data_IF_028889810816
#
_entry.id   IF_028889810816
#
_cell.length_a   1.000
_cell.length_b   1.000
_cell.length_c   1.000
_cell.angle_alpha   90.00
_cell.angle_beta   90.00
_cell.angle_gamma   90.00
#
_symmetry.space_group_name_H-M   'P 1'
#
loop_
_entity.id
_entity.type
_entity.pdbx_description
1 polymer ?
#
# COMPACT_ATOMS: atom_id res chain seq x y z
N UNK A 1 -3.58 25.67 -7.36
CA UNK A 1 -3.49 25.59 -5.56
C UNK A 1 -5.04 25.22 -4.78
N UNK A 2 -5.15 23.88 -4.56
CA UNK A 2 -6.60 23.55 -3.88
C UNK A 2 -6.29 23.87 -2.74
N UNK A 3 -7.60 24.94 -1.72
CA UNK A 3 -7.74 25.11 -0.71
C UNK A 3 -8.31 24.31 0.00
N UNK A 4 -7.78 23.08 1.05
CA UNK A 4 -7.59 22.27 2.10
C UNK A 4 -9.09 23.40 2.37
N UNK A 5 -10.35 22.35 2.68
CA UNK A 5 -11.43 23.21 4.01
C UNK A 5 -11.35 22.30 5.13
N UNK A 6 -11.01 22.90 6.11
CA UNK A 6 -11.08 22.35 7.41
C UNK A 6 -12.57 22.13 7.88
N UNK A 7 -13.10 21.06 8.62
CA UNK A 7 -14.54 20.68 8.88
C UNK A 7 -14.19 20.00 10.30
N UNK A 8 -14.99 20.67 10.96
CA UNK A 8 -15.00 20.09 12.86
C UNK A 8 -15.90 18.57 12.43
N UNK A 9 -15.70 17.44 12.84
CA UNK A 9 -16.82 16.13 12.81
C UNK A 9 -16.84 15.85 14.71
N UNK A 10 -18.15 15.35 15.16
CA UNK A 10 -18.26 15.34 16.63
C UNK A 10 -17.85 13.77 16.64
N UNK A 11 -16.89 13.20 17.29
CA UNK A 11 -16.43 11.66 17.36
C UNK A 11 -17.34 10.80 17.90
N UNK A 12 -18.54 11.47 18.68
CA UNK A 12 -19.56 10.98 19.35
C UNK A 12 -20.81 9.97 18.48
N UNK A 13 -20.99 11.03 17.40
CA UNK A 13 -22.13 10.76 16.17
C UNK A 13 -21.75 11.40 14.85
N UNK A 14 -20.90 11.59 14.26
CA UNK A 14 -20.44 11.83 13.61
C UNK A 14 -20.94 12.88 13.10
N UNK A 15 -21.49 13.92 13.48
CA UNK A 15 -22.08 15.30 12.73
C UNK A 15 -20.96 16.24 12.74
N UNK A 16 -21.29 16.80 10.99
CA UNK A 16 -20.26 17.57 10.61
C UNK A 16 -20.68 18.80 11.17
N UNK A 17 -19.83 20.08 11.26
CA UNK A 17 -19.94 21.50 11.53
C UNK A 17 -18.51 22.32 10.52
N UNK A 18 -19.17 23.62 10.26
CA UNK A 18 -17.67 24.40 9.86
C UNK A 18 -17.28 25.12 10.65
N UNK A 19 -17.34 24.83 11.83
CA UNK A 19 -16.98 25.16 12.97
C UNK A 19 -16.74 24.96 14.10
N UNK A 20 -15.74 24.80 14.59
CA UNK A 20 -15.90 24.12 16.17
C UNK A 20 -17.13 24.90 17.16
N UNK A 21 -17.56 23.97 17.86
CA UNK A 21 -18.55 24.14 18.66
C UNK A 21 -18.85 23.58 19.93
N UNK A 22 -18.69 23.96 21.22
CA UNK A 22 -18.37 23.45 22.39
C UNK A 22 -19.48 22.50 22.90
N UNK A 23 -20.80 22.02 22.23
CA UNK A 23 -21.44 20.74 22.26
C UNK A 23 -22.30 20.65 20.47
N UNK A 24 -22.07 19.59 20.95
CA UNK A 24 -22.55 18.80 19.97
C UNK A 24 -24.33 18.93 19.37
N UNK A 25 -24.92 19.70 18.36
CA UNK A 25 -26.30 19.81 18.62
C UNK A 25 -27.49 18.28 18.51
N UNK A 26 -26.10 17.77 17.69
CA UNK A 26 -27.24 16.20 17.32
C UNK A 26 -27.22 14.94 18.50
N UNK A 27 -26.11 15.25 19.54
CA UNK A 27 -26.03 14.05 20.08
C UNK A 27 -26.02 14.59 21.65
N UNK A 28 -26.20 16.26 21.83
CA UNK A 28 -26.08 16.75 23.08
C UNK A 28 -24.80 16.71 24.11
N UNK A 29 -23.57 15.85 23.41
CA UNK A 29 -21.99 16.33 24.34
C UNK A 29 -21.61 17.58 23.80
N UNK A 30 -20.54 17.12 25.23
CA UNK A 30 -19.84 18.29 25.13
C UNK A 30 -18.05 18.34 24.62
N UNK A 31 -17.43 18.86 24.04
CA UNK A 31 -15.94 19.07 23.64
C UNK A 31 -16.03 18.04 22.31
N UNK A 32 -16.61 17.08 21.68
CA UNK A 32 -16.52 16.08 20.68
C UNK A 32 -16.29 16.34 19.94
N UNK A 33 -16.01 17.83 18.98
CA UNK A 33 -15.42 18.33 17.91
C UNK A 33 -14.27 17.86 17.74
N UNK A 34 -13.66 17.04 16.71
CA UNK A 34 -12.52 16.75 16.14
C UNK A 34 -12.14 17.18 15.26
N UNK A 35 -10.88 18.58 14.87
CA UNK A 35 -10.94 18.57 13.55
C UNK A 35 -10.25 18.10 12.00
N UNK A 36 -10.68 17.97 11.32
CA UNK A 36 -11.01 17.08 10.07
C UNK A 36 -10.33 17.93 8.74
N UNK A 37 -9.52 17.68 8.19
CA UNK A 37 -8.81 18.59 7.07
C UNK A 37 -9.59 17.70 5.83
N UNK A 38 -10.28 17.99 5.54
CA UNK A 38 -11.06 17.47 3.81
C UNK A 38 -10.76 18.15 2.72
N UNK A 39 -9.48 17.54 2.07
CA UNK A 39 -9.16 17.71 0.48
C UNK A 39 -10.38 17.58 -0.25
N UNK A 40 -10.64 18.59 -1.06
CA UNK A 40 -11.42 18.84 -1.82
C UNK A 40 -10.79 17.47 -3.07
N UNK A 41 -11.29 16.28 -2.89
CA UNK A 41 -11.47 15.58 -4.29
C UNK A 41 -12.47 16.52 -5.29
N UNK A 42 -11.45 16.70 -6.42
CA UNK A 42 -11.86 16.61 -7.59
C UNK A 42 -13.10 15.61 -7.74
N UNK A 43 -14.48 16.32 -8.55
CA UNK A 43 -15.22 15.20 -8.79
C UNK A 43 -15.11 15.05 -9.85
N UNK A 44 -14.47 13.61 -10.05
CA UNK A 44 -14.63 13.15 -10.90
C UNK A 44 -14.14 11.36 -10.94
N UNK A 45 -14.78 10.36 -10.65
CA UNK A 45 -14.85 9.17 -10.54
C UNK A 45 -15.00 8.79 -9.21
N UNK A 46 -15.63 8.05 -8.53
CA UNK A 46 -15.72 7.18 -7.45
C UNK A 46 -14.77 5.94 -8.21
N UNK A 47 -13.78 6.03 -7.57
CA UNK A 47 -12.96 4.64 -7.83
C UNK A 47 -13.62 3.71 -6.51
N UNK A 48 -14.56 3.08 -7.05
CA UNK A 48 -14.50 2.02 -6.15
C UNK A 48 -13.53 1.07 -5.78
N UNK A 49 -12.93 0.20 -4.93
CA UNK A 49 -12.07 -0.02 -4.46
C UNK A 49 -12.24 -1.71 -5.81
N UNK A 50 -12.04 -1.33 -7.04
CA UNK A 50 -11.76 -2.42 -8.29
C UNK A 50 -10.93 -2.99 -8.42
N UNK A 51 -10.96 -4.21 -8.35
CA UNK A 51 -9.99 -5.05 -8.69
C UNK A 51 -9.12 -4.01 -10.38
N UNK A 52 -8.41 -4.01 -10.05
CA UNK A 52 -8.01 -3.73 -11.47
C UNK A 52 -8.08 -4.68 -12.71
N UNK A 53 -8.69 -4.75 -13.39
CA UNK A 53 -8.89 -6.34 -14.77
C UNK A 53 -7.71 -5.84 -15.65
N UNK A 54 -6.98 -7.10 -16.25
CA UNK A 54 -6.21 -6.92 -16.96
C UNK A 54 -6.74 -6.40 -17.92
N UNK A 55 -7.92 -6.87 -18.54
CA UNK A 55 -8.50 -6.81 -20.04
C UNK A 55 -9.27 -5.86 -19.94
N UNK A 56 -9.78 -4.96 -19.84
CA UNK A 56 -10.35 -3.43 -20.03
C UNK A 56 -11.93 -3.88 -20.43
N UNK A 57 -12.59 -5.19 -20.35
CA UNK A 57 -13.66 -5.37 -20.69
C UNK A 57 -15.33 -4.93 -19.33
N UNK A 58 -15.87 -4.04 -19.52
CA UNK A 58 -17.25 -3.91 -19.71
C UNK A 58 -17.78 -3.88 -17.75
N UNK A 59 -19.25 -4.04 -17.43
CA UNK A 59 -19.81 -4.26 -16.25
C UNK A 59 -19.56 -5.20 -15.41
N UNK A 60 -18.49 -4.90 -14.05
CA UNK A 60 -18.84 -6.41 -13.52
C UNK A 60 -19.83 -7.52 -13.20
N UNK A 61 -20.05 -8.32 -13.62
CA UNK A 61 -21.54 -9.07 -13.73
C UNK A 61 -20.84 -10.66 -13.05
N UNK A 62 -21.55 -11.04 -11.42
CA UNK A 62 -21.12 -12.08 -11.17
C UNK A 62 -21.44 -13.33 -12.31
N UNK A 63 -20.27 -14.04 -12.01
CA UNK A 63 -19.94 -15.46 -12.48
C UNK A 63 -19.90 -16.71 -11.71
N UNK A 64 -20.39 -17.42 -12.05
CA UNK A 64 -20.70 -19.18 -11.58
C UNK A 64 -19.12 -19.76 -11.48
N UNK A 65 -19.02 -19.77 -10.01
CA UNK A 65 -17.73 -20.49 -9.73
C UNK A 65 -17.24 -21.83 -10.73
N UNK A 66 -18.01 -22.35 -10.95
CA UNK A 66 -17.67 -23.63 -11.85
C UNK A 66 -17.34 -23.08 -13.23
N UNK A 67 -18.02 -21.46 -13.77
CA UNK A 67 -17.76 -21.28 -15.20
C UNK A 67 -16.43 -20.85 -15.37
N UNK A 68 -15.55 -21.07 -13.87
CA UNK A 68 -14.40 -19.96 -14.04
C UNK A 68 -13.41 -20.89 -14.48
N UNK A 69 -12.38 -20.96 -15.73
CA UNK A 69 -11.03 -21.46 -15.92
C UNK A 69 -10.53 -21.03 -14.75
N UNK A 70 -9.63 -22.27 -14.03
CA UNK A 70 -8.46 -21.73 -13.33
C UNK A 70 -7.19 -21.88 -14.43
N UNK A 71 -6.86 -20.81 -14.87
CA UNK A 71 -5.16 -20.56 -15.70
C UNK A 71 -4.41 -20.76 -14.42
N UNK A 72 -3.29 -21.28 -14.88
CA UNK A 72 -2.54 -21.70 -13.84
C UNK A 72 -1.24 -20.26 -13.48
N UNK A 73 -2.02 -19.50 -12.19
CA UNK A 73 -0.99 -18.13 -12.10
C UNK A 73 0.24 -18.16 -12.17
N UNK A 74 0.72 -17.76 -12.99
CA UNK A 74 2.63 -17.31 -13.05
C UNK A 74 2.90 -16.87 -11.83
N UNK A 75 3.60 -17.76 -11.08
CA UNK A 75 4.07 -17.03 -9.70
C UNK A 75 6.03 -16.70 -10.09
N UNK A 76 6.12 -15.40 -9.08
CA UNK A 76 7.26 -15.30 -9.27
C UNK A 76 8.33 -15.90 -8.44
N UNK A 77 9.36 -16.50 -8.59
CA UNK A 77 10.23 -17.62 -8.13
C UNK A 77 11.06 -15.95 -7.31
N UNK A 78 10.66 -16.21 -5.51
CA UNK A 78 11.92 -14.84 -5.01
C UNK A 78 13.17 -15.49 -4.47
N UNK A 79 13.49 -16.36 -5.36
CA UNK A 79 15.25 -17.49 -5.15
C UNK A 79 15.27 -17.90 -3.81
N UNK A 80 14.41 -17.70 -2.70
CA UNK A 80 14.39 -17.97 -1.30
C UNK A 80 13.26 -19.98 -0.62
N UNK A 81 13.44 -20.53 -0.69
CA UNK A 81 12.82 -21.66 -0.96
C UNK A 81 11.74 -21.63 0.47
N UNK A 82 12.11 -20.69 1.18
CA UNK A 82 11.34 -21.09 2.36
C UNK A 82 10.10 -19.80 2.32
N UNK A 83 10.33 -18.61 2.19
CA UNK A 83 9.31 -17.46 1.48
C UNK A 83 8.56 -18.28 0.25
N UNK A 84 8.70 -18.58 -0.91
CA UNK A 84 8.22 -19.53 -1.45
C UNK A 84 7.27 -20.19 -1.17
N UNK A 85 7.62 -21.45 -0.05
CA UNK A 85 6.55 -22.19 0.40
C UNK A 85 5.97 -21.60 1.58
N UNK A 86 6.41 -20.39 1.65
CA UNK A 86 4.97 -19.55 2.54
C UNK A 86 4.18 -18.98 2.01
N UNK A 87 4.35 -18.49 0.54
CA UNK A 87 3.32 -18.06 -0.67
C UNK A 87 3.19 -18.66 -1.17
N UNK A 88 2.99 -20.56 -0.94
CA UNK A 88 2.65 -21.36 -1.96
C UNK A 88 3.10 -21.87 -3.42
N UNK A 89 4.36 -21.43 -3.26
CA UNK A 89 5.46 -21.70 -4.90
C UNK A 89 5.72 -20.14 -5.26
N UNK A 90 5.63 -19.24 -4.38
CA UNK A 90 6.13 -17.92 -4.95
C UNK A 90 5.39 -17.05 -4.76
N UNK A 91 5.44 -15.42 -5.65
CA UNK A 91 4.80 -14.60 -5.76
C UNK A 91 3.21 -14.53 -6.55
N UNK A 92 2.51 -14.04 -6.29
CA UNK A 92 1.55 -13.81 -6.99
C UNK A 92 1.76 -12.46 -7.92
N UNK A 93 1.42 -12.38 -8.97
CA UNK A 93 1.25 -10.69 -9.65
C UNK A 93 0.17 -9.89 -9.15
N UNK A 94 0.17 -8.99 -8.61
CA UNK A 94 -1.15 -8.23 -8.17
C UNK A 94 -0.86 -8.40 -6.64
N UNK A 95 -0.55 -9.31 -6.16
CA UNK A 95 -0.85 -9.76 -4.79
C UNK A 95 -0.23 -9.03 -3.76
N UNK A 96 -0.85 -8.39 -2.74
CA UNK A 96 -0.46 -7.61 -1.70
C UNK A 96 0.14 -9.02 -0.62
N UNK A 97 1.58 -8.57 -0.17
CA UNK A 97 2.23 -9.52 0.96
C UNK A 97 2.47 -8.59 2.12
N UNK A 98 1.94 -8.58 3.64
CA UNK A 98 2.08 -8.10 4.55
C UNK A 98 3.12 -9.09 5.01
N UNK A 99 4.77 -8.58 5.50
CA UNK A 99 5.47 -8.87 6.73
C UNK A 99 5.60 -8.33 8.21
N UNK A 100 4.99 -9.02 9.16
CA UNK A 100 5.01 -8.39 9.97
C UNK A 100 6.03 -8.91 11.07
N UNK A 101 6.71 -8.68 12.21
CA UNK A 101 6.99 -8.90 13.43
C UNK A 101 8.20 -8.05 14.09
N UNK A 102 8.45 -7.97 15.57
CA UNK A 102 9.12 -7.20 16.32
C UNK A 102 10.30 -6.76 15.06
N UNK A 103 10.72 -5.25 16.18
CA UNK A 103 11.45 -4.51 15.39
C UNK A 103 13.19 -4.99 15.39
N UNK A 104 13.44 -4.81 14.58
CA UNK A 104 15.09 -5.52 14.63
C UNK A 104 14.86 -7.43 14.25
N UNK A 105 14.18 -7.68 14.12
CA UNK A 105 14.55 -9.30 13.48
C UNK A 105 14.55 -9.76 12.13
N UNK A 106 15.02 -8.14 11.40
CA UNK A 106 15.23 -8.71 10.36
C UNK A 106 14.78 -7.91 8.79
N UNK A 107 13.65 -7.73 9.28
CA UNK A 107 12.35 -7.58 7.74
C UNK A 107 12.98 -7.32 6.94
N UNK A 108 13.40 -5.81 7.07
CA UNK A 108 13.94 -4.86 5.68
C UNK A 108 15.22 -5.05 5.12
N UNK A 109 15.83 -6.47 6.02
CA UNK A 109 16.89 -6.79 5.51
C UNK A 109 16.49 -8.19 4.57
N UNK A 110 15.67 -9.27 5.02
CA UNK A 110 14.93 -10.47 4.14
C UNK A 110 14.59 -9.72 2.83
N UNK A 111 13.55 -8.12 2.96
CA UNK A 111 12.90 -7.69 1.63
C UNK A 111 14.20 -7.46 0.60
N UNK A 112 14.95 -6.83 1.10
CA UNK A 112 16.12 -5.99 0.98
C UNK A 112 16.85 -7.15 0.02
N UNK A 113 17.48 -8.57 0.29
CA UNK A 113 17.99 -9.26 -0.06
C UNK A 113 17.21 -10.45 -0.78
N UNK A 114 15.50 -10.06 -0.66
CA UNK A 114 14.86 -11.21 -1.70
C UNK A 114 15.07 -10.05 -3.08
N UNK A 115 14.82 -8.60 -3.23
CA UNK A 115 14.50 -7.99 -4.05
C UNK A 115 16.07 -7.63 -4.79
N UNK A 116 17.31 -7.68 -4.43
CA UNK A 116 18.31 -8.18 -5.03
C UNK A 116 18.31 -9.30 -5.55
N UNK A 117 17.96 -10.61 -5.44
CA UNK A 117 18.33 -11.39 -5.54
C UNK A 117 17.03 -11.69 -6.80
N UNK A 118 16.03 -11.05 -7.26
CA UNK A 118 15.39 -10.95 -8.28
C UNK A 118 16.15 -10.78 -9.76
N UNK A 119 16.18 -11.62 -10.19
CA UNK A 119 17.23 -11.37 -11.74
C UNK A 119 15.96 -11.37 -12.93
N UNK A 120 16.66 -10.40 -13.77
CA UNK A 120 15.91 -9.96 -14.74
C UNK A 120 13.70 -9.27 -14.36
N UNK A 121 13.77 -8.91 -13.19
CA UNK A 121 12.73 -8.49 -12.96
C UNK A 121 13.09 -6.73 -12.62
N UNK A 122 12.39 -5.84 -12.89
CA UNK A 122 12.14 -4.43 -12.16
C UNK A 122 11.89 -4.12 -11.14
N UNK A 123 12.75 -3.81 -9.92
CA UNK A 123 11.78 -3.95 -8.58
C UNK A 123 12.01 -2.21 -8.09
N UNK A 124 10.99 -1.81 -7.73
CA UNK A 124 11.15 -0.75 -6.59
C UNK A 124 11.22 -0.92 -5.38
N UNK A 125 11.97 -0.35 -4.71
CA UNK A 125 12.36 -0.56 -3.27
C UNK A 125 11.92 0.69 -2.46
N UNK A 126 10.82 0.97 -2.04
CA UNK A 126 10.61 2.61 -1.40
C UNK A 126 10.82 2.31 -0.02
N UNK A 127 11.59 3.63 0.69
CA UNK A 127 11.88 2.97 2.31
C UNK A 127 11.27 4.80 2.77
N UNK A 128 10.93 4.83 3.62
CA UNK A 128 10.34 5.92 4.80
C UNK A 128 11.05 6.19 5.95
N UNK A 129 12.43 5.29 5.96
CA UNK A 129 13.10 5.18 7.05
C UNK A 129 14.79 5.44 7.10
N UNK A 130 15.16 4.77 6.02
CA UNK A 130 16.70 4.55 5.59
C UNK A 130 16.57 5.67 4.41
N UNK A 131 18.03 6.01 4.41
CA UNK A 131 18.50 6.89 3.53
C UNK A 131 19.19 6.24 2.31
N UNK A 132 18.85 6.62 1.03
CA UNK A 132 19.94 5.65 -0.07
C UNK A 132 20.94 5.13 0.30
N UNK A 133 22.06 5.95 1.17
CA UNK A 133 23.19 5.88 1.22
C UNK A 133 22.99 4.49 2.49
N UNK A 134 22.16 4.44 3.27
CA UNK A 134 22.79 3.20 3.88
C UNK A 134 21.49 2.24 3.54
N UNK A 135 21.14 2.06 2.56
CA UNK A 135 20.60 1.30 2.22
C UNK A 135 21.43 0.24 1.21
N UNK A 136 22.22 1.63 0.24
CA UNK A 136 23.46 0.97 -0.54
C UNK A 136 24.79 0.32 0.57
N UNK A 137 24.75 0.57 1.54
CA UNK A 137 25.83 0.15 2.64
C UNK A 137 25.40 -1.33 2.98
N UNK A 138 24.17 -1.63 2.98
CA UNK A 138 23.29 -2.72 3.77
C UNK A 138 23.32 -3.82 2.14
N UNK A 139 23.01 -2.82 1.29
CA UNK A 139 23.07 -3.82 0.12
C UNK A 139 24.79 -4.43 -0.23
N UNK A 140 25.69 -3.85 -0.25
CA UNK A 140 26.89 -3.92 -0.41
C UNK A 140 27.30 -5.55 0.59
N UNK A 141 26.58 -5.45 1.15
CA UNK A 141 26.81 -6.78 2.55
C UNK A 141 26.23 -7.95 1.77
N UNK A 142 24.98 -7.80 1.46
CA UNK A 142 24.41 -8.82 0.42
C UNK A 142 24.89 -9.53 -0.58
N UNK A 143 25.00 -10.84 -0.73
CA UNK A 143 26.14 -11.00 -2.21
C UNK A 143 25.21 -10.97 -3.05
N UNK A 144 24.10 -9.98 -3.47
CA UNK A 144 23.52 -10.44 -4.31
C UNK A 144 22.94 -8.83 -4.87
N UNK A 145 23.13 -8.78 -6.27
CA UNK A 145 23.03 -8.03 -7.23
C UNK A 145 21.59 -7.97 -8.24
N UNK A 146 20.69 -6.99 -8.22
CA UNK A 146 20.29 -6.91 -8.96
C UNK A 146 19.70 -5.26 -9.98
N UNK A 147 20.59 -5.60 -11.30
CA UNK A 147 21.02 -4.07 -11.81
C UNK A 147 19.74 -3.45 -12.31
N UNK A 148 18.41 -3.81 -11.84
CA UNK A 148 17.03 -3.30 -12.45
C UNK A 148 16.13 -2.60 -10.97
N UNK A 149 17.05 -3.18 -9.43
CA UNK A 149 16.29 -2.16 -8.72
C UNK A 149 16.60 -1.27 -8.37
N UNK A 150 15.58 -0.24 -8.73
CA UNK A 150 14.99 1.15 -8.34
C UNK A 150 14.82 1.82 -6.72
N UNK A 151 15.61 2.41 -5.88
CA UNK A 151 15.37 2.90 -4.96
C UNK A 151 14.62 4.36 -4.44
N UNK A 152 13.69 4.40 -3.95
CA UNK A 152 12.90 5.43 -3.48
C UNK A 152 13.51 5.74 -1.93
N UNK A 153 13.61 6.82 -1.58
CA UNK A 153 13.46 7.35 -0.12
C UNK A 153 12.32 8.11 -0.04
N UNK A 154 11.20 7.95 0.42
CA UNK A 154 10.07 8.91 0.46
C UNK A 154 8.73 8.15 1.22
N UNK A 155 8.30 9.36 2.31
CA UNK A 155 7.08 9.06 3.32
C UNK A 155 5.67 9.31 2.43
N UNK A 156 6.09 10.38 1.88
CA UNK A 156 4.81 10.45 0.96
C UNK A 156 4.17 9.76 -0.12
N UNK A 157 3.01 9.08 0.80
CA UNK A 157 2.32 7.57 -0.61
C UNK A 157 1.69 8.98 -2.45
N UNK A 158 1.36 10.05 -2.07
CA UNK A 158 1.02 11.10 -3.43
C UNK A 158 2.37 11.13 -4.39
N UNK A 159 3.45 11.21 -3.86
CA UNK A 159 4.62 11.09 -4.22
C UNK A 159 5.37 9.77 -4.85
N UNK A 160 4.92 8.97 -4.58
CA UNK A 160 5.64 7.34 -5.02
C UNK A 160 4.48 6.90 -6.18
N UNK A 161 3.46 7.62 -5.77
CA UNK A 161 2.47 7.15 -7.35
C UNK A 161 1.91 8.39 -7.95
#
# INVERSE_FOLDING_TARGET
MAKAKTVYVCSNCGADSPKWIGKCPSCGEWNTYVEEIVAKEPAGKRVGAGFIRPDGAGPVRPVLLRDITSEEETRIDLGDQELNRVLGGGLVKGSLVLIGGEPGIGKSTLVLQTVLGLKGLRTLYVSGEESSRQLKLRADRIAHENPDCFILCETNLEQIF
#
